data_IF_326412528015
#
_entry.id   IF_326412528015
#
_cell.length_a   1.000
_cell.length_b   1.000
_cell.length_c   1.000
_cell.angle_alpha   90.00
_cell.angle_beta   90.00
_cell.angle_gamma   90.00
#
_symmetry.space_group_name_H-M   'P 1'
#
loop_
_entity.id
_entity.type
_entity.pdbx_description
1 polymer ?
#
# COMPACT_ATOMS: atom_id res chain seq x y z
N UNK A 1 29.52 -4.13 -16.85
CA UNK A 1 28.72 -5.57 -16.45
C UNK A 1 28.04 -5.71 -15.99
N UNK A 2 28.47 -5.71 -14.32
CA UNK A 2 28.46 -6.38 -13.16
C UNK A 2 26.99 -5.34 -12.73
N UNK A 3 26.69 -3.48 -12.80
CA UNK A 3 26.49 -2.85 -12.46
C UNK A 3 24.79 -3.11 -13.24
N UNK A 4 25.41 -3.37 -14.56
CA UNK A 4 23.96 -2.97 -15.07
C UNK A 4 22.93 -4.10 -14.83
N UNK A 5 23.54 -5.60 -14.46
CA UNK A 5 22.99 -6.43 -13.97
C UNK A 5 22.12 -6.34 -12.39
N UNK A 6 22.92 -5.81 -11.62
CA UNK A 6 22.52 -5.75 -10.24
C UNK A 6 20.88 -4.77 -10.12
N UNK A 7 21.14 -3.50 -11.39
CA UNK A 7 19.79 -2.83 -11.62
C UNK A 7 18.31 -3.49 -11.56
N UNK A 8 18.31 -5.12 -12.42
CA UNK A 8 16.95 -5.74 -12.42
C UNK A 8 16.80 -5.89 -11.16
N UNK A 9 17.36 -6.92 -10.86
CA UNK A 9 17.49 -7.90 -9.25
C UNK A 9 17.05 -6.77 -8.12
N UNK A 10 17.69 -5.80 -7.88
CA UNK A 10 17.15 -4.73 -7.25
C UNK A 10 15.59 -3.84 -7.48
N UNK A 11 15.46 -3.67 -8.28
CA UNK A 11 14.05 -3.68 -9.26
C UNK A 11 13.03 -4.66 -8.37
N UNK A 12 12.97 -5.37 -8.87
CA UNK A 12 12.28 -6.73 -8.02
C UNK A 12 12.14 -7.03 -7.04
N UNK A 13 13.57 -6.98 -6.24
CA UNK A 13 13.65 -7.03 -4.75
C UNK A 13 12.57 -5.77 -4.23
N UNK A 14 12.82 -4.59 -4.53
CA UNK A 14 12.27 -3.97 -4.02
C UNK A 14 10.62 -3.60 -4.43
N UNK A 15 10.46 -4.36 -5.63
CA UNK A 15 8.57 -4.75 -5.61
C UNK A 15 8.23 -5.63 -5.04
N UNK A 16 9.35 -6.78 -4.36
CA UNK A 16 8.51 -7.96 -3.30
C UNK A 16 8.40 -6.82 -2.10
N UNK A 17 9.49 -6.18 -1.61
CA UNK A 17 9.63 -5.21 -0.47
C UNK A 17 8.31 -4.60 -0.46
N UNK A 18 8.07 -3.49 -1.82
CA UNK A 18 6.65 -2.99 -1.75
C UNK A 18 5.07 -3.78 -1.98
N UNK A 19 5.14 -4.87 -2.36
CA UNK A 19 4.08 -5.76 -2.36
C UNK A 19 3.97 -6.27 -0.76
N UNK A 20 5.04 -6.93 -0.14
CA UNK A 20 4.56 -7.50 1.23
C UNK A 20 4.47 -5.91 2.30
N UNK A 21 4.53 -4.87 1.89
CA UNK A 21 4.09 -3.52 3.02
C UNK A 21 2.70 -3.61 2.35
N UNK A 22 2.58 -3.81 0.79
CA UNK A 22 0.73 -3.54 0.59
C UNK A 22 0.60 -4.69 1.01
N UNK A 23 0.75 -5.86 1.42
CA UNK A 23 -0.28 -7.00 1.92
C UNK A 23 -0.77 -7.31 3.27
N UNK A 24 0.65 -6.54 4.16
CA UNK A 24 0.92 -6.51 5.66
C UNK A 24 -0.66 -5.74 6.23
N UNK A 25 0.07 -4.43 5.38
CA UNK A 25 -0.89 -2.88 5.61
C UNK A 25 -2.84 -3.07 5.17
N UNK A 26 -2.92 -3.44 6.87
CA UNK A 26 -4.67 -3.03 6.42
C UNK A 26 -5.42 -1.69 7.11
N UNK A 27 -6.37 -1.39 6.98
CA UNK A 27 -7.08 -0.31 6.98
C UNK A 27 -8.46 -0.90 7.58
N UNK A 28 -8.68 -0.13 8.53
CA UNK A 28 -9.44 -0.25 9.21
C UNK A 28 -9.88 -1.76 9.91
N UNK A 29 -9.03 -2.78 10.22
CA UNK A 29 -9.17 -3.72 10.53
C UNK A 29 -9.21 -4.78 9.56
N UNK A 30 -9.66 -4.40 8.26
CA UNK A 30 -10.95 -4.95 7.62
C UNK A 30 -10.42 -4.86 5.90
N UNK A 31 -9.95 -3.71 5.42
CA UNK A 31 -9.34 -3.05 3.84
C UNK A 31 -8.13 -3.62 3.50
N UNK A 32 -7.54 -4.37 1.94
CA UNK A 32 -6.37 -4.73 2.34
C UNK A 32 -6.13 -4.43 0.95
N UNK A 33 -6.32 -2.83 0.27
CA UNK A 33 -6.23 -2.52 -1.18
C UNK A 33 -4.90 -2.22 -1.18
N UNK A 34 -4.14 -2.11 -0.77
CA UNK A 34 -2.35 -1.84 -1.28
C UNK A 34 -1.77 -2.80 -2.68
N UNK A 35 -1.84 -4.35 -1.41
CA UNK A 35 -0.94 -5.00 -2.49
C UNK A 35 -1.88 -5.20 -3.77
N UNK A 36 -3.15 -5.71 -3.96
CA UNK A 36 -3.80 -5.43 -5.55
C UNK A 36 -3.24 -3.98 -6.13
N UNK A 37 -3.53 -2.93 -5.44
CA UNK A 37 -3.15 -1.40 -6.10
C UNK A 37 -1.79 -1.29 -6.50
N UNK A 38 -1.15 -1.82 -5.82
CA UNK A 38 0.63 -1.81 -6.24
C UNK A 38 0.83 -2.75 -7.44
N UNK A 39 0.44 -4.32 -7.05
CA UNK A 39 0.54 -4.84 -8.62
C UNK A 39 -0.41 -4.28 -9.70
N UNK A 40 -1.77 -3.34 -9.82
CA UNK A 40 -1.73 -3.01 -10.91
C UNK A 40 -1.77 -2.08 -11.43
N UNK A 41 -0.57 -1.17 -10.64
CA UNK A 41 0.25 -0.06 -10.85
C UNK A 41 1.51 -0.15 -11.15
N UNK A 42 2.26 -1.20 -10.75
CA UNK A 42 3.62 -1.14 -11.25
C UNK A 42 4.31 -2.06 -13.06
N UNK A 43 4.80 -1.68 -13.26
CA UNK A 43 5.50 -2.53 -14.98
C UNK A 43 5.24 -3.99 -14.93
N UNK A 44 5.21 -4.46 -15.79
CA UNK A 44 4.91 -5.92 -16.00
C UNK A 44 6.52 -6.95 -15.46
N UNK A 45 7.49 -6.52 -15.41
CA UNK A 45 8.44 -6.88 -14.80
C UNK A 45 8.64 -7.28 -13.39
N UNK A 46 7.98 -6.15 -12.80
CA UNK A 46 7.61 -5.55 -11.21
C UNK A 46 6.38 -6.98 -10.41
N UNK A 47 5.34 -6.25 -11.43
CA UNK A 47 3.78 -6.97 -11.23
C UNK A 47 4.16 -8.58 -10.54
N UNK A 48 4.38 -9.20 -10.76
CA UNK A 48 4.55 -10.84 -10.51
C UNK A 48 6.00 -10.85 -8.79
N UNK A 49 6.43 -10.66 -8.78
CA UNK A 49 7.21 -10.38 -7.64
C UNK A 49 6.35 -9.45 -6.59
N UNK A 50 6.09 -8.21 -7.10
CA UNK A 50 5.10 -7.16 -5.99
C UNK A 50 4.20 -8.16 -5.65
N UNK A 51 3.40 -8.99 -6.92
CA UNK A 51 2.34 -10.16 -6.32
C UNK A 51 2.52 -10.77 -5.42
N UNK A 52 3.76 -11.52 -5.23
CA UNK A 52 4.53 -12.94 -4.41
C UNK A 52 4.71 -11.75 -3.14
N UNK A 53 5.12 -10.52 -3.07
CA UNK A 53 5.59 -9.99 -1.65
C UNK A 53 4.14 -9.63 -1.20
N UNK A 54 3.09 -9.23 -2.15
CA UNK A 54 1.80 -8.84 -1.39
C UNK A 54 1.23 -9.98 -0.94
N UNK A 55 1.47 -11.28 -1.47
CA UNK A 55 1.03 -12.52 -0.88
C UNK A 55 1.54 -13.15 -0.16
N UNK A 56 2.76 -12.92 0.13
CA UNK A 56 3.66 -12.99 1.75
C UNK A 56 3.08 -12.21 3.12
N UNK A 57 2.81 -10.63 2.24
CA UNK A 57 2.30 -10.36 3.45
C UNK A 57 1.22 -10.20 3.67
N UNK A 58 -0.24 -10.30 3.06
CA UNK A 58 -0.77 -11.55 3.56
C UNK A 58 -1.66 -12.89 4.36
N UNK A 59 -0.64 -13.77 3.73
CA UNK A 59 -0.24 -14.89 4.86
C UNK A 59 0.41 -14.75 5.93
N UNK A 60 1.55 -13.66 5.89
CA UNK A 60 2.29 -13.72 7.95
C UNK A 60 1.05 -12.60 8.55
N UNK A 61 0.50 -11.95 7.93
CA UNK A 61 -0.59 -10.54 9.04
C UNK A 61 -1.31 -11.84 9.40
N UNK A 62 -2.26 -12.82 8.42
CA UNK A 62 -3.02 -13.41 9.08
C UNK A 62 -2.75 -15.11 9.06
N UNK A 63 -1.43 -14.75 10.35
CA UNK A 63 -0.98 -16.29 10.48
C UNK A 63 -1.56 -17.15 11.68
N UNK A 64 -2.39 -17.62 12.17
CA UNK A 64 -3.39 -18.02 12.62
C UNK A 64 -4.84 -18.21 12.40
N UNK A 65 -5.05 -17.78 11.70
CA UNK A 65 -6.70 -17.21 10.80
C UNK A 65 -6.97 -16.90 9.46
N UNK A 66 -6.48 -17.68 8.43
CA UNK A 66 -6.67 -17.07 7.62
C UNK A 66 -8.35 -16.59 6.80
N UNK A 67 -8.67 -15.22 7.15
CA UNK A 67 -9.62 -15.23 6.78
C UNK A 67 -10.35 -15.21 5.21
N UNK A 68 -11.64 -15.49 5.08
CA UNK A 68 -12.17 -15.65 3.92
C UNK A 68 -11.52 -14.70 2.83
N UNK A 69 -11.46 -13.65 3.50
CA UNK A 69 -11.48 -12.24 2.91
C UNK A 69 -9.73 -12.32 1.89
N UNK A 70 -9.13 -12.42 3.18
CA UNK A 70 -7.94 -12.84 2.48
C UNK A 70 -7.72 -14.27 1.48
N UNK A 71 -8.37 -14.80 1.25
CA UNK A 71 -8.31 -15.72 0.24
C UNK A 71 -8.70 -15.02 -0.88
N UNK A 72 -9.59 -14.25 -0.62
CA UNK A 72 -10.60 -13.27 -2.21
C UNK A 72 -9.80 -12.69 -2.70
N UNK A 73 -8.71 -12.20 -1.41
CA UNK A 73 -7.99 -10.72 -2.19
C UNK A 73 -6.35 -11.71 -3.02
N UNK A 74 -6.19 -13.04 -1.84
CA UNK A 74 -5.41 -13.71 -3.27
C UNK A 74 -5.67 -14.30 -4.12
N UNK A 75 -6.69 -14.56 -4.34
CA UNK A 75 -7.13 -15.17 -5.63
C UNK A 75 -7.50 -13.65 -6.59
N UNK A 76 -7.78 -12.35 -5.87
CA UNK A 76 -7.28 -10.91 -6.84
C UNK A 76 -6.51 -10.65 -7.21
N UNK A 77 -5.15 -10.97 -6.25
CA UNK A 77 -3.90 -11.11 -7.02
C UNK A 77 -3.36 -11.92 -7.84
N UNK A 78 -3.98 -13.11 -7.89
CA UNK A 78 -3.55 -14.41 -8.92
C UNK A 78 -4.13 -13.84 -10.00
N UNK A 79 -5.36 -13.69 -9.92
CA UNK A 79 -6.24 -13.35 -11.51
C UNK A 79 -5.62 -12.31 -12.12
N UNK A 80 -5.32 -11.32 -11.47
CA UNK A 80 -4.39 -9.92 -11.72
C UNK A 80 -3.53 -10.32 -12.45
N UNK A 81 -2.69 -11.13 -12.16
CA UNK A 81 -0.84 -11.43 -12.18
C UNK A 81 -1.38 -12.30 -13.79
N UNK A 82 -2.68 -13.31 -13.18
CA UNK A 82 -2.71 -14.16 -14.92
C UNK A 82 -3.09 -13.25 -15.79
N UNK A 83 -3.74 -12.80 -15.86
CA UNK A 83 -4.41 -11.46 -17.30
C UNK A 83 -3.60 -10.84 -17.61
N UNK A 84 -2.93 -10.24 -16.76
CA UNK A 84 -1.54 -9.28 -17.24
C UNK A 84 -0.62 -10.59 -18.29
N UNK A 85 -0.42 -11.84 -17.83
CA UNK A 85 0.22 -12.65 -18.86
C UNK A 85 -0.15 -13.07 -19.89
N UNK A 86 -1.70 -13.24 -20.13
CA UNK A 86 -2.83 -13.72 -21.09
C UNK A 86 -2.48 -12.42 -22.00
N UNK A 87 -1.87 -11.19 -21.77
CA UNK A 87 -1.87 -10.09 -23.00
C UNK A 87 -2.95 -8.77 -22.46
N UNK A 88 -3.43 -9.21 -21.14
CA UNK A 88 -4.67 -8.01 -20.78
C UNK A 88 -3.84 -6.44 -20.35
N UNK A 89 -2.84 -6.17 -21.31
CA UNK A 89 -1.70 -5.28 -20.82
C UNK A 89 -2.40 -3.59 -20.98
N UNK A 90 -3.60 -3.86 -21.68
CA UNK A 90 -4.41 -2.46 -22.19
C UNK A 90 -5.73 -2.22 -21.20
N UNK A 91 -6.09 -3.48 -20.27
CA UNK A 91 -7.08 -3.35 -19.65
C UNK A 91 -6.81 -2.18 -18.24
N UNK A 92 -8.30 -1.64 -17.83
CA UNK A 92 -7.62 -0.71 -17.16
C UNK A 92 -7.46 -1.26 -15.48
N UNK A 93 -7.02 -0.45 -14.31
CA UNK A 93 -6.45 -1.11 -13.69
C UNK A 93 -8.11 -1.53 -12.52
N UNK A 94 -8.92 -0.73 -12.97
CA UNK A 94 -10.78 -0.69 -12.18
C UNK A 94 -10.74 -2.31 -12.75
N UNK A 95 -11.10 -2.73 -14.30
CA UNK A 95 -11.42 -3.78 -14.83
C UNK A 95 -10.55 -4.71 -14.15
N UNK A 96 -9.41 -5.00 -13.77
CA UNK A 96 -8.52 -5.92 -13.50
C UNK A 96 -8.66 -6.13 -11.92
N UNK A 97 -8.81 -5.03 -10.89
CA UNK A 97 -8.75 -5.08 -9.89
C UNK A 97 -10.58 -5.73 -9.93
N UNK A 98 -11.73 -5.23 -10.35
CA UNK A 98 -13.22 -5.71 -10.65
C UNK A 98 -13.22 -7.36 -11.07
N UNK A 99 -12.56 -7.59 -11.98
CA UNK A 99 -12.43 -8.95 -12.31
C UNK A 99 -11.73 -9.78 -11.77
N UNK A 100 -10.55 -9.63 -11.02
CA UNK A 100 -9.81 -10.45 -10.15
C UNK A 100 -10.91 -10.09 -8.55
N UNK A 101 -11.55 -9.32 -8.29
CA UNK A 101 -11.91 -9.46 -6.76
C UNK A 101 -13.59 -10.69 -6.99
N UNK A 102 -14.01 -10.45 -8.17
CA UNK A 102 -14.95 -11.24 -8.48
C UNK A 102 -14.53 -12.42 -8.79
N UNK A 103 -13.85 -12.94 -9.63
CA UNK A 103 -13.16 -14.03 -9.36
C UNK A 103 -12.70 -14.88 -7.73
N UNK A 104 -12.29 -13.96 -7.13
CA UNK A 104 -12.35 -14.48 -5.61
C UNK A 104 -13.41 -14.40 -4.60
N UNK A 105 -14.25 -13.62 -5.11
CA UNK A 105 -15.66 -14.09 -3.85
C UNK A 105 -16.64 -14.92 -4.78
N UNK A 106 -16.44 -15.40 -5.99
CA UNK A 106 -17.18 -16.27 -6.46
C UNK A 106 -16.91 -17.69 -6.02
N UNK A 107 -15.39 -17.72 -5.98
CA UNK A 107 -14.61 -18.81 -5.45
C UNK A 107 -15.12 -18.85 -4.03
N UNK A 108 -15.16 -17.54 -3.25
CA UNK A 108 -15.52 -18.17 -1.64
C UNK A 108 -16.85 -17.84 -1.57
N UNK A 109 -17.88 -17.31 -2.43
CA UNK A 109 -19.14 -18.35 -2.16
C UNK A 109 -19.24 -20.00 -2.38
N UNK A 110 -18.36 -20.76 -3.73
CA UNK A 110 -17.88 -21.72 -3.74
C UNK A 110 -17.82 -22.58 -2.84
N UNK A 111 -17.03 -22.10 -1.73
CA UNK A 111 -16.64 -22.92 -0.73
C UNK A 111 -17.54 -22.52 0.44
N UNK A 112 -18.63 -21.98 0.99
CA UNK A 112 -19.59 -21.74 1.52
C UNK A 112 -19.35 -20.53 2.57
N UNK A 113 -18.77 -19.55 1.81
CA UNK A 113 -18.55 -18.10 2.37
C UNK A 113 -19.80 -17.60 2.00
N UNK A 114 -20.61 -17.24 3.11
CA UNK A 114 -21.88 -16.56 3.18
C UNK A 114 -21.54 -14.69 3.83
N UNK A 115 -22.24 -13.30 3.38
CA UNK A 115 -22.22 -12.43 3.85
C UNK A 115 -22.25 -11.43 2.97
N UNK A 116 -22.83 -10.06 3.49
CA UNK A 116 -23.02 -8.72 3.08
C UNK A 116 -22.14 -8.29 3.10
N UNK A 117 -21.23 -8.58 4.38
CA UNK A 117 -19.96 -8.13 4.46
C UNK A 117 -18.32 -8.13 3.45
N UNK A 118 -18.81 -9.70 3.05
CA UNK A 118 -17.78 -9.93 1.99
C UNK A 118 -17.76 -9.27 0.99
N UNK A 119 -19.05 -8.90 0.34
CA UNK A 119 -19.40 -8.27 -0.96
C UNK A 119 -18.87 -6.81 -0.73
N UNK A 120 -19.42 -6.16 0.34
CA UNK A 120 -19.19 -4.57 0.59
C UNK A 120 -18.05 -4.47 0.73
N UNK A 121 -17.09 -5.38 1.28
CA UNK A 121 -15.54 -5.02 1.70
C UNK A 121 -14.99 -5.36 0.48
N UNK A 122 -15.03 -6.26 -0.31
CA UNK A 122 -14.21 -6.48 -1.66
C UNK A 122 -14.50 -5.73 -2.65
N UNK A 123 -15.26 -4.68 -2.42
CA UNK A 123 -15.79 -4.07 -3.58
C UNK A 123 -14.95 -2.71 -3.68
N UNK A 124 -15.02 -2.54 -2.24
CA UNK A 124 -14.24 -1.47 -1.26
C UNK A 124 -12.86 -1.22 -1.76
N UNK A 125 -12.22 -2.44 -1.47
CA UNK A 125 -10.79 -3.12 -1.83
C UNK A 125 -10.72 -2.97 -3.16
N UNK A 126 -11.16 -3.54 -4.14
CA UNK A 126 -11.50 -3.18 -5.17
C UNK A 126 -11.24 -1.98 -6.15
N UNK A 127 -12.35 -0.88 -5.97
CA UNK A 127 -12.41 0.73 -6.05
C UNK A 127 -11.24 0.96 -5.12
N UNK A 128 -10.48 0.76 -4.62
CA UNK A 128 -9.76 1.57 -3.54
C UNK A 128 -8.26 0.99 -4.63
N UNK A 129 -8.00 -0.48 -4.84
CA UNK A 129 -6.98 -0.76 -5.38
C UNK A 129 -6.53 -0.92 -6.94
N UNK A 130 -7.79 -0.16 -7.27
CA UNK A 130 -8.08 0.49 -8.63
C UNK A 130 -7.85 1.91 -8.76
N UNK A 131 -8.02 2.91 -7.88
CA UNK A 131 -7.41 4.21 -7.47
C UNK A 131 -6.04 4.12 -7.41
N UNK A 132 -5.54 3.17 -6.04
CA UNK A 132 -4.08 3.54 -6.23
C UNK A 132 -3.39 2.76 -7.71
N UNK A 133 -3.80 1.58 -8.56
CA UNK A 133 -2.81 1.59 -9.48
C UNK A 133 -3.29 2.60 -10.08
N UNK A 134 -4.65 3.00 -10.40
CA UNK A 134 -4.54 4.11 -11.48
C UNK A 134 -3.47 5.72 -11.31
N UNK A 135 -3.39 5.92 -10.03
CA UNK A 135 -2.64 6.97 -9.49
C UNK A 135 -0.91 6.39 -10.03
N UNK A 136 -0.87 5.15 -9.54
CA UNK A 136 0.30 4.95 -9.63
C UNK A 136 0.74 4.86 -11.22
N UNK A 137 0.37 4.36 -11.99
CA UNK A 137 0.26 4.47 -13.25
C UNK A 137 0.30 5.65 -14.62
N UNK A 138 -0.76 6.40 -13.39
CA UNK A 138 -0.69 8.45 -14.05
C UNK A 138 0.10 8.94 -13.85
N UNK A 139 0.54 9.34 -12.28
CA UNK A 139 1.49 10.22 -11.61
C UNK A 139 2.58 9.47 -11.49
N UNK A 140 2.79 8.56 -11.32
CA UNK A 140 4.24 8.16 -11.31
C UNK A 140 4.76 8.21 -11.96
N UNK A 141 5.04 8.49 -13.07
CA UNK A 141 6.23 8.59 -13.99
C UNK A 141 6.12 9.90 -14.43
N UNK A 142 4.93 10.46 -14.01
CA UNK A 142 5.19 12.62 -14.09
C UNK A 142 6.00 12.95 -12.95
N UNK A 143 5.47 12.50 -12.16
CA UNK A 143 5.52 12.94 -10.51
C UNK A 143 6.11 12.13 -9.09
N UNK A 144 7.62 11.26 -9.70
CA UNK A 144 8.03 10.11 -8.79
C UNK A 144 7.73 10.19 -7.80
N UNK A 145 7.54 11.46 -6.65
CA UNK A 145 7.36 11.81 -5.00
C UNK A 145 5.63 10.80 -4.91
N UNK A 146 4.89 11.36 -5.98
CA UNK A 146 3.51 11.06 -5.47
C UNK A 146 3.63 9.49 -5.34
N UNK A 147 4.47 8.49 -6.23
CA UNK A 147 4.60 7.21 -6.31
C UNK A 147 5.14 6.94 -4.75
N UNK A 148 6.30 7.82 -4.77
CA UNK A 148 6.69 7.21 -3.20
C UNK A 148 5.65 7.58 -1.73
N UNK A 149 4.52 8.61 -1.50
CA UNK A 149 3.77 8.67 -0.74
C UNK A 149 2.64 7.46 -0.35
N UNK A 150 2.13 6.81 -1.92
CA UNK A 150 1.61 5.68 -1.57
C UNK A 150 2.22 4.41 -0.81
N UNK A 151 3.68 4.35 -1.06
CA UNK A 151 4.25 3.28 -0.95
C UNK A 151 4.78 3.37 0.91
N UNK A 152 4.99 4.82 0.70
CA UNK A 152 5.08 5.39 2.13
C UNK A 152 4.08 5.38 3.25
N UNK A 153 2.72 5.51 2.88
CA UNK A 153 1.38 5.31 3.30
C UNK A 153 0.98 3.95 3.78
N UNK A 154 1.84 2.65 2.70
CA UNK A 154 1.39 1.12 2.78
C UNK A 154 2.24 1.29 3.81
N UNK A 155 3.56 1.42 3.85
CA UNK A 155 4.31 0.97 4.85
C UNK A 155 4.08 1.57 6.59
N UNK A 156 3.43 2.72 6.02
CA UNK A 156 2.82 4.03 7.65
C UNK A 156 2.35 2.55 8.05
N UNK A 157 1.12 2.26 7.08
CA UNK A 157 -0.09 1.17 7.81
C UNK A 157 0.08 -0.05 8.21
N UNK A 158 1.24 -0.83 7.20
CA UNK A 158 1.81 -2.13 7.67
C UNK A 158 2.47 -1.98 8.94
N UNK A 159 3.70 -0.82 9.34
CA UNK A 159 4.37 -0.70 10.78
C UNK A 159 2.95 -0.35 11.51
N UNK A 160 2.10 0.51 11.51
CA UNK A 160 1.16 0.98 12.24
C UNK A 160 0.34 -0.06 12.80
N UNK A 161 -0.09 -1.20 12.52
CA UNK A 161 -0.28 -2.36 12.89
C UNK A 161 0.20 -2.98 13.76
N UNK A 162 1.64 -2.73 13.58
CA UNK A 162 2.54 -3.49 14.90
C UNK A 162 2.83 -3.14 15.70
N UNK A 163 2.85 -3.60 17.17
CA UNK A 163 3.30 -3.15 18.53
C UNK A 163 3.91 -3.65 18.67
N UNK A 164 4.92 -3.16 19.62
CA UNK A 164 6.43 -4.04 19.94
C UNK A 164 6.41 -2.95 21.48
N UNK A 165 5.67 -3.89 22.42
CA UNK A 165 5.47 -3.31 23.52
C UNK A 165 4.66 -2.17 23.56
N UNK A 166 5.37 -1.22 24.12
CA UNK A 166 4.90 0.25 23.75
C UNK A 166 5.67 1.11 23.03
N UNK A 167 6.17 0.58 22.49
CA UNK A 167 6.38 1.32 20.46
C UNK A 167 5.85 1.53 19.84
N UNK A 168 5.66 2.18 19.13
CA UNK A 168 4.99 1.75 17.64
C UNK A 168 5.85 2.52 16.60
N UNK A 169 6.46 1.11 15.76
CA UNK A 169 7.15 1.45 15.20
C UNK A 169 6.98 2.60 13.25
N UNK A 170 5.61 2.56 13.23
CA UNK A 170 5.05 3.29 12.26
C UNK A 170 5.30 4.72 12.34
N UNK A 171 4.71 5.29 14.00
CA UNK A 171 4.95 6.56 13.95
C UNK A 171 6.32 6.87 14.16
N UNK A 172 7.61 6.19 14.48
CA UNK A 172 8.69 6.30 14.97
C UNK A 172 9.20 6.68 13.44
N UNK A 173 8.79 5.49 12.35
CA UNK A 173 9.20 6.06 10.96
C UNK A 173 9.00 7.08 10.77
N UNK A 174 7.42 7.46 10.47
CA UNK A 174 6.66 8.32 10.15
C UNK A 174 7.65 9.79 10.80
N UNK A 175 7.54 10.05 11.75
CA UNK A 175 8.92 10.91 12.32
C UNK A 175 9.74 11.35 11.92
N UNK A 176 11.01 10.19 11.93
CA UNK A 176 12.00 10.21 11.44
C UNK A 176 11.69 10.95 9.66
N UNK A 177 11.05 10.25 8.93
CA UNK A 177 10.93 10.40 7.40
C UNK A 177 10.45 11.94 7.24
N UNK A 178 9.44 12.74 8.26
CA UNK A 178 9.15 14.35 8.65
C UNK A 178 10.29 14.79 9.14
N UNK A 179 11.21 14.48 10.07
CA UNK A 179 11.98 15.26 10.17
C UNK A 179 13.73 15.35 9.31
N UNK A 180 13.60 13.98 8.74
CA UNK A 180 14.39 14.17 7.24
C UNK A 180 13.70 14.85 6.20
N UNK A 181 12.80 15.15 6.22
CA UNK A 181 12.58 16.00 5.23
C UNK A 181 12.54 17.35 5.54
N UNK A 182 11.99 17.68 6.66
CA UNK A 182 12.47 19.10 7.20
C UNK A 182 13.69 19.34 7.06
N UNK A 183 14.71 18.76 7.57
CA UNK A 183 16.71 18.87 7.57
C UNK A 183 16.72 19.23 5.98
N UNK A 184 16.08 18.57 5.06
CA UNK A 184 16.39 18.96 3.48
C UNK A 184 15.68 19.90 2.82
N UNK A 185 15.26 20.66 4.11
CA UNK A 185 14.04 21.85 3.12
C UNK A 185 13.01 22.23 2.76
N UNK A 186 12.47 20.43 2.55
CA UNK A 186 11.54 20.13 1.84
C UNK A 186 10.30 20.53 2.50
N UNK A 187 9.74 21.21 2.64
CA UNK A 187 9.00 21.77 3.73
C UNK A 187 7.29 21.42 3.19
N UNK A 188 7.05 21.40 1.58
CA UNK A 188 5.50 21.21 0.86
C UNK A 188 5.87 19.63 0.80
N UNK A 189 6.96 18.70 0.50
CA UNK A 189 6.89 17.46 0.84
C UNK A 189 6.97 17.31 1.85
N UNK A 190 7.30 17.65 2.83
CA UNK A 190 7.07 17.07 4.16
C UNK A 190 5.51 17.66 4.71
N UNK A 191 4.87 18.48 4.50
CA UNK A 191 3.53 18.70 4.47
C UNK A 191 2.35 17.75 3.93
N UNK A 192 2.81 17.47 2.43
CA UNK A 192 2.55 16.15 2.07
C UNK A 192 2.28 15.10 2.74
N UNK A 193 3.87 14.36 3.39
CA UNK A 193 3.62 13.39 3.96
C UNK A 193 3.30 13.22 5.22
N UNK A 194 3.43 14.45 6.06
CA UNK A 194 2.59 14.06 7.16
C UNK A 194 0.87 14.27 6.78
N UNK A 195 0.72 14.67 5.87
CA UNK A 195 -1.47 14.22 5.56
C UNK A 195 -1.16 12.57 5.57
N UNK A 196 -0.37 12.20 4.40
CA UNK A 196 -0.47 10.90 3.68
C UNK A 196 -0.64 10.05 4.58
N UNK A 197 0.96 10.03 5.23
CA UNK A 197 1.45 8.99 5.83
C UNK A 197 0.92 8.81 7.39
N UNK A 198 0.04 9.68 7.88
CA UNK A 198 -0.60 10.36 9.41
C UNK A 198 -2.16 9.73 8.92
N UNK A 199 -2.89 10.04 7.85
CA UNK A 199 -4.25 9.27 7.54
C UNK A 199 -3.79 8.16 7.41
N UNK A 200 -2.63 7.45 6.68
CA UNK A 200 -2.25 5.59 6.89
C UNK A 200 -2.60 5.33 8.19
N UNK A 201 -1.62 5.86 8.85
CA UNK A 201 -1.67 5.67 10.66
C UNK A 201 -2.82 5.24 11.15
N UNK A 202 -3.24 6.35 11.26
CA UNK A 202 -4.91 6.38 11.21
C UNK A 202 -6.19 5.63 11.17
N UNK A 203 -5.76 5.40 9.55
CA UNK A 203 -6.83 3.84 8.76
C UNK A 203 -6.18 2.73 9.40
N UNK A 204 -5.08 2.42 9.73
CA UNK A 204 -4.39 1.53 10.51
C UNK A 204 -5.06 0.97 11.62
N UNK A 205 -4.83 2.30 12.40
CA UNK A 205 -5.28 1.83 14.04
C UNK A 205 -5.75 3.21 14.54
N UNK A 206 -7.01 3.77 14.92
CA UNK A 206 -7.49 4.96 14.93
C UNK A 206 -6.90 5.46 16.36
N UNK A 207 -6.71 4.70 17.38
CA UNK A 207 -5.93 4.96 18.59
C UNK A 207 -4.71 5.36 18.33
N UNK A 208 -4.11 5.67 17.25
CA UNK A 208 -2.51 6.66 16.61
C UNK A 208 -3.16 8.01 16.10
N UNK A 209 -4.65 8.24 16.28
CA UNK A 209 -4.80 9.49 15.61
C UNK A 209 -4.12 11.22 16.76
N UNK A 210 -3.95 10.29 17.49
CA UNK A 210 -3.29 11.94 18.37
C UNK A 210 -1.85 12.14 18.10
N UNK A 211 -0.46 10.67 17.76
CA UNK A 211 0.07 10.91 17.45
C UNK A 211 0.39 11.59 15.70
N UNK A 212 -0.49 11.22 14.80
CA UNK A 212 -0.58 11.39 13.55
C UNK A 212 -1.05 13.42 13.37
N UNK A 213 -2.13 13.74 14.30
CA UNK A 213 -2.13 14.75 14.95
C UNK A 213 -0.92 15.53 14.88
N UNK A 214 0.00 14.99 16.18
CA UNK A 214 1.11 15.50 16.83
C UNK A 214 2.27 15.57 15.46
N UNK A 215 2.65 14.93 14.80
CA UNK A 215 3.44 14.74 13.50
C UNK A 215 3.01 15.74 12.40
N UNK A 216 1.85 16.18 12.42
CA UNK A 216 0.80 17.00 11.40
C UNK A 216 1.47 18.66 11.95
N UNK A 217 0.85 19.10 13.31
CA UNK A 217 1.31 20.15 14.11
C UNK A 217 2.83 20.86 14.01
N UNK A 218 3.70 19.68 14.49
CA UNK A 218 5.00 19.39 15.01
C UNK A 218 5.31 19.81 13.23
N UNK A 219 5.03 19.25 11.75
CA UNK A 219 5.74 19.45 10.74
C UNK A 219 4.95 21.08 10.21
N UNK A 220 3.94 21.67 10.40
CA UNK A 220 3.35 22.54 10.39
C UNK A 220 4.05 23.92 10.79
N UNK A 221 4.42 23.77 12.14
CA UNK A 221 5.22 24.48 13.02
C UNK A 221 6.93 24.17 12.77
N UNK A 222 7.46 23.81 11.71
CA UNK A 222 8.63 23.58 11.05
C UNK A 222 8.27 24.25 9.86
N UNK A 223 7.31 24.20 9.50
CA UNK A 223 7.15 25.06 8.37
C UNK A 223 6.98 26.42 8.58
N UNK A 224 6.61 26.84 9.73
CA UNK A 224 6.23 28.52 9.85
C UNK A 224 7.58 29.22 11.15
N UNK A 225 8.02 27.74 12.05
CA UNK A 225 9.51 28.23 12.24
C UNK A 225 10.88 28.43 11.57
N UNK A 226 10.85 27.85 10.15
CA UNK A 226 11.76 27.62 9.07
C UNK A 226 11.75 28.74 7.92
N UNK A 227 11.10 30.13 7.65
CA UNK A 227 11.13 31.22 6.96
C UNK A 227 12.28 31.97 6.64
N UNK A 228 13.04 31.15 5.18
CA UNK A 228 14.12 31.88 5.57
C UNK A 228 15.11 30.70 4.57
N UNK A 229 15.39 29.98 4.38
CA UNK A 229 15.98 29.10 3.55
C UNK A 229 15.19 28.68 2.23
N UNK A 230 15.17 29.70 1.71
CA UNK A 230 14.32 30.09 0.13
C UNK A 230 15.91 29.34 -0.73
#
# INVERSE_FOLDING_TARGET
>A
ARRAELRPAARRLAAVAVGFAGGWAVLYGALMPFGLGFVLGFAEDCSAPCAAGAALGMLLHGFGALSLRSVCMLCALGAAVAARWMGARKLAPAALAGCGTLVGMALCFAFGGEGTELVLYSAADALLAAAIGFCLRQFAPEKPGAGMLLVGAAAAAALGSVQLWQLQPGVIACAALELYLCSKAQVKAALAASAVLGAALCAADPAQSFAAAGLACATAAAAVLAPGRR
#
